data_IF_359565961748
#
_entry.id   IF_359565961748
#
_cell.length_a   1.000
_cell.length_b   1.000
_cell.length_c   1.000
_cell.angle_alpha   90.00
_cell.angle_beta   90.00
_cell.angle_gamma   90.00
#
_symmetry.space_group_name_H-M   'P 1'
#
loop_
_entity.id
_entity.type
_entity.pdbx_description
1 polymer ?
#
# COMPACT_ATOMS: atom_id res chain seq x y z
N UNK A 1 -23.64 -3.25 20.58
CA UNK A 1 -24.20 -3.32 19.54
C UNK A 1 -22.81 -3.62 18.50
N UNK A 2 -22.56 -2.22 18.16
CA UNK A 2 -21.35 -2.02 16.70
C UNK A 2 -20.37 -3.25 17.09
N UNK A 3 -20.07 -2.85 18.39
CA UNK A 3 -18.77 -3.85 19.21
C UNK A 3 -19.05 -5.67 18.56
N UNK A 4 -19.87 -5.76 18.97
CA UNK A 4 -20.32 -7.30 17.92
C UNK A 4 -20.53 -7.44 16.64
N UNK A 5 -20.77 -6.34 15.71
CA UNK A 5 -20.74 -6.33 14.23
C UNK A 5 -19.86 -6.30 14.38
N UNK A 6 -18.69 -5.30 14.22
CA UNK A 6 -17.34 -5.28 14.00
C UNK A 6 -16.18 -6.75 14.43
N UNK A 7 -16.60 -7.28 15.40
CA UNK A 7 -15.77 -8.24 15.84
C UNK A 7 -16.30 -9.54 15.03
N UNK A 8 -17.69 -9.39 14.52
CA UNK A 8 -17.78 -10.44 13.80
C UNK A 8 -17.44 -10.47 12.31
N UNK A 9 -17.49 -9.35 12.04
CA UNK A 9 -16.86 -8.59 10.22
C UNK A 9 -15.36 -9.38 10.53
N UNK A 10 -14.60 -8.86 11.20
CA UNK A 10 -13.22 -9.16 11.74
C UNK A 10 -13.18 -10.54 11.22
N UNK A 11 -13.48 -11.72 12.44
CA UNK A 11 -13.75 -12.91 12.30
C UNK A 11 -14.15 -13.43 10.85
N UNK A 12 -15.01 -13.01 10.46
CA UNK A 12 -15.45 -13.54 8.99
C UNK A 12 -14.70 -13.43 8.01
N UNK A 13 -13.53 -11.86 8.35
CA UNK A 13 -12.66 -11.97 6.98
C UNK A 13 -11.65 -12.41 7.12
N UNK A 14 -10.73 -13.16 8.21
CA UNK A 14 -9.79 -13.66 9.10
C UNK A 14 -10.40 -15.43 8.33
N UNK A 15 -11.98 -16.08 9.06
CA UNK A 15 -11.67 -17.28 8.38
C UNK A 15 -12.38 -17.62 6.84
N UNK A 16 -12.70 -16.42 6.00
CA UNK A 16 -12.80 -16.83 4.82
C UNK A 16 -11.78 -16.53 3.77
N UNK A 17 -11.59 -18.20 2.52
CA UNK A 17 -10.22 -18.18 1.86
C UNK A 17 -10.71 -17.07 0.41
N UNK A 18 -11.72 -16.96 0.17
CA UNK A 18 -11.82 -16.00 -0.79
C UNK A 18 -11.48 -14.43 -0.81
N UNK A 19 -11.29 -14.09 0.81
CA UNK A 19 -10.51 -12.93 1.16
C UNK A 19 -9.14 -12.82 0.54
N UNK A 20 -8.50 -13.79 0.47
CA UNK A 20 -6.70 -14.24 -0.56
C UNK A 20 -6.99 -13.72 -1.99
N UNK A 21 -8.24 -13.81 -2.64
CA UNK A 21 -8.39 -13.64 -3.62
C UNK A 21 -8.25 -12.07 -4.35
N UNK A 22 -7.64 -11.36 -4.45
CA UNK A 22 -6.92 -10.06 -4.73
C UNK A 22 -8.40 -8.76 -5.21
N UNK A 23 -9.25 -9.39 -5.57
CA UNK A 23 -10.02 -8.82 -6.21
C UNK A 23 -11.11 -8.37 -5.14
N UNK A 24 -11.42 -9.31 -4.27
CA UNK A 24 -12.13 -9.50 -2.55
C UNK A 24 -11.09 -8.65 -1.62
N UNK A 25 -9.77 -9.11 -1.12
CA UNK A 25 -9.34 -8.83 -0.31
C UNK A 25 -9.42 -7.15 -0.65
N UNK A 26 -8.87 -6.51 -1.88
CA UNK A 26 -8.70 -4.98 -1.27
C UNK A 26 -9.85 -4.34 -1.30
N UNK A 27 -11.39 -4.85 -1.43
CA UNK A 27 -12.43 -3.99 -1.20
C UNK A 27 -12.57 -4.31 0.12
N UNK A 28 -12.46 -5.15 0.94
CA UNK A 28 -12.88 -5.70 2.16
C UNK A 28 -11.64 -4.74 2.86
N UNK A 29 -10.49 -4.36 2.54
CA UNK A 29 -9.50 -4.11 3.08
C UNK A 29 -9.65 -1.80 3.46
N UNK A 30 -10.15 -1.64 1.69
CA UNK A 30 -10.44 -0.31 1.80
C UNK A 30 -12.04 -0.27 3.14
N UNK A 31 -12.90 -0.89 3.28
CA UNK A 31 -14.24 -0.92 3.86
C UNK A 31 -13.63 -0.71 5.53
N UNK A 32 -13.06 -1.84 5.72
CA UNK A 32 -12.19 -1.43 7.08
C UNK A 32 -11.19 -0.43 7.13
N UNK A 33 -10.61 0.06 6.59
CA UNK A 33 -9.88 1.06 6.81
C UNK A 33 -10.25 2.33 6.32
N UNK A 34 -11.72 2.33 5.76
CA UNK A 34 -12.42 4.20 5.43
C UNK A 34 -13.41 3.92 7.04
N UNK A 35 -14.06 3.28 7.90
CA UNK A 35 -14.55 2.80 8.83
C UNK A 35 -13.96 3.26 9.73
N UNK A 36 -12.73 2.67 10.00
CA UNK A 36 -11.59 3.08 10.93
C UNK A 36 -11.31 4.42 10.94
N UNK A 37 -11.18 5.11 9.38
CA UNK A 37 -10.92 6.35 9.49
C UNK A 37 -12.02 7.28 10.11
N UNK A 38 -13.54 6.77 9.91
CA UNK A 38 -14.25 7.56 10.04
C UNK A 38 -14.71 7.61 11.78
N UNK A 39 -14.23 6.34 12.41
CA UNK A 39 -14.44 6.36 13.62
C UNK A 39 -12.94 7.69 14.50
N UNK A 40 -12.13 7.39 13.91
CA UNK A 40 -10.89 8.33 14.56
C UNK A 40 -11.54 10.08 13.72
N UNK A 41 -12.03 9.97 12.62
CA UNK A 41 -12.51 11.53 12.49
C UNK A 41 -13.57 11.86 13.94
N UNK A 42 -14.55 11.44 14.28
CA UNK A 42 -15.64 11.53 15.12
C UNK A 42 -14.49 11.66 16.61
N UNK A 43 -13.76 11.00 16.27
CA UNK A 43 -12.95 11.22 18.10
C UNK A 43 -12.21 12.50 18.06
N UNK A 44 -11.99 13.27 16.65
CA UNK A 44 -11.51 14.66 16.52
C UNK A 44 -10.11 14.15 16.45
N UNK A 45 -9.74 12.90 15.96
CA UNK A 45 -8.11 13.16 15.05
C UNK A 45 -8.15 13.06 13.89
N UNK A 46 -6.52 14.11 13.50
CA UNK A 46 -6.88 15.05 12.10
C UNK A 46 -5.27 14.72 11.44
N UNK A 47 -5.57 14.46 10.92
CA UNK A 47 -3.99 13.71 9.92
C UNK A 47 -3.48 15.43 9.44
N UNK A 48 -2.11 15.50 9.60
CA UNK A 48 -1.60 16.58 9.12
C UNK A 48 -0.88 15.96 7.29
N UNK A 49 -0.73 14.77 6.85
CA UNK A 49 -0.47 14.20 6.32
C UNK A 49 -1.58 13.10 5.85
N UNK A 50 -1.37 12.45 4.69
CA UNK A 50 -2.13 10.98 4.24
C UNK A 50 -1.01 10.45 3.88
N UNK A 51 -1.06 9.14 3.78
CA UNK A 51 -0.39 8.08 3.11
C UNK A 51 -0.74 6.67 2.96
N UNK A 52 -0.39 5.74 2.08
CA UNK A 52 -1.03 4.75 2.31
C UNK A 52 -0.28 3.87 0.90
N UNK A 53 0.09 2.46 1.33
CA UNK A 53 1.24 1.77 0.09
C UNK A 53 0.01 0.46 -0.21
N UNK A 54 0.22 0.88 -1.85
CA UNK A 54 -0.28 0.53 -2.55
C UNK A 54 -2.22 0.44 -2.26
N UNK A 55 -3.12 -0.17 -2.15
CA UNK A 55 -4.15 -0.47 -1.87
C UNK A 55 -4.40 1.06 -0.78
N UNK A 56 -3.98 1.29 0.18
CA UNK A 56 -4.28 1.96 1.53
C UNK A 56 -3.53 3.13 0.59
N UNK A 57 -3.34 3.87 -0.56
CA UNK A 57 -3.24 4.72 -1.12
C UNK A 57 -4.43 5.77 -1.42
N UNK A 58 -5.99 4.70 -1.65
CA UNK A 58 -7.39 4.85 -1.82
C UNK A 58 -8.27 5.71 -0.83
N UNK A 59 -7.60 4.89 0.18
CA UNK A 59 -8.06 5.33 1.85
C UNK A 59 -7.57 6.73 2.45
N UNK A 60 -6.11 6.71 1.95
CA UNK A 60 -5.28 8.19 1.90
C UNK A 60 -6.10 9.37 1.50
N UNK A 61 -6.62 8.90 -0.30
CA UNK A 61 -7.25 9.85 -0.47
C UNK A 61 -8.45 10.55 -0.30
N UNK A 62 -9.32 9.52 0.43
CA UNK A 62 -10.57 9.78 1.19
C UNK A 62 -10.12 10.32 2.53
N UNK A 63 -9.07 9.69 3.13
CA UNK A 63 -9.08 11.17 4.20
C UNK A 63 -8.56 12.52 3.80
N UNK A 64 -7.90 12.51 2.66
CA UNK A 64 -7.42 13.44 2.03
C UNK A 64 -8.26 14.92 1.81
N UNK A 65 -9.67 13.95 1.53
CA UNK A 65 -10.83 14.60 0.90
C UNK A 65 -10.49 14.86 -0.38
N UNK A 66 -9.70 14.46 -0.84
CA UNK A 66 -9.89 14.43 -2.85
C UNK A 66 -10.69 13.52 -3.24
N UNK A 67 -11.09 12.01 -3.14
CA UNK A 67 -11.93 11.04 -3.21
C UNK A 67 -13.04 11.00 -2.29
N UNK A 68 -14.09 10.88 -2.67
CA UNK A 68 -15.35 10.38 -1.87
C UNK A 68 -15.21 8.55 -1.30
N UNK A 69 -15.68 8.29 -0.29
CA UNK A 69 -15.71 6.85 -0.18
C UNK A 69 -16.47 6.09 -1.73
N UNK A 70 -17.35 6.63 -1.73
CA UNK A 70 -18.49 6.32 -3.03
C UNK A 70 -17.48 5.66 -4.46
N UNK A 71 -16.84 7.02 -5.02
CA UNK A 71 -16.00 6.51 -5.55
C UNK A 71 -14.62 6.17 -5.08
N UNK A 72 -14.08 5.67 -4.18
CA UNK A 72 -12.99 5.13 -3.73
C UNK A 72 -13.39 3.17 -3.89
N UNK A 73 -14.38 3.38 -3.33
CA UNK A 73 -15.36 1.78 -3.69
C UNK A 73 -15.50 1.34 -5.00
N UNK A 74 -15.68 1.73 -5.96
CA UNK A 74 -16.35 1.82 -7.08
C UNK A 74 -15.10 1.67 -7.95
N UNK A 75 -13.69 2.33 -7.81
CA UNK A 75 -12.67 2.40 -8.66
C UNK A 75 -11.78 0.93 -7.97
N UNK A 76 -11.78 0.70 -7.12
CA UNK A 76 -10.61 -0.11 -5.76
C UNK A 76 -11.54 -1.66 -6.23
N UNK A 77 -13.17 -1.72 -6.62
CA UNK A 77 -13.93 -2.92 -7.01
C UNK A 77 -13.29 -3.24 -8.58
N UNK A 78 -12.75 -2.26 -8.99
CA UNK A 78 -12.24 -2.55 -10.78
C UNK A 78 -10.89 -2.57 -10.76
N UNK A 79 -9.95 -2.07 -9.75
CA UNK A 79 -8.86 -2.19 -9.63
C UNK A 79 -8.78 -3.28 -9.61
N UNK A 80 -9.29 -4.25 -8.32
CA UNK A 80 -8.85 -5.38 -7.90
C UNK A 80 -9.52 -6.36 -9.05
N UNK A 81 -10.33 -6.29 -9.79
CA UNK A 81 -10.66 -7.22 -11.06
C UNK A 81 -9.39 -7.15 -12.04
N UNK A 82 -8.92 -5.70 -12.34
CA UNK A 82 -7.91 -5.74 -13.22
C UNK A 82 -6.87 -5.92 -13.15
N UNK A 83 -6.21 -6.00 -11.89
CA UNK A 83 -5.09 -6.59 -11.59
C UNK A 83 -5.11 -8.15 -11.36
N UNK A 84 -6.23 -8.87 -11.05
CA UNK A 84 -6.79 -10.18 -10.89
C UNK A 84 -6.48 -10.90 -12.62
N UNK A 85 -6.56 -10.25 -12.91
CA UNK A 85 -7.44 -10.63 -14.78
C UNK A 85 -5.73 -10.33 -15.29
N UNK A 86 -4.98 -9.21 -15.36
CA UNK A 86 -4.05 -8.68 -16.10
C UNK A 86 -3.08 -9.72 -16.76
N UNK A 87 -2.27 -10.84 -15.38
CA UNK A 87 -1.65 -12.34 -15.77
C UNK A 87 -1.94 -12.57 -14.59
N UNK A 88 -3.34 -13.69 -15.11
CA UNK A 88 -3.49 -15.08 -14.35
C UNK A 88 -2.50 -16.10 -14.21
N UNK A 89 -1.57 -15.85 -14.50
CA UNK A 89 -0.71 -16.89 -14.88
C UNK A 89 0.95 -16.56 -15.16
N UNK A 90 1.72 -17.54 -14.61
CA UNK A 90 3.32 -17.14 -15.11
C UNK A 90 4.12 -15.59 -14.63
N UNK A 91 3.55 -14.58 -13.75
CA UNK A 91 4.01 -13.79 -12.57
C UNK A 91 4.69 -14.22 -11.27
N UNK A 92 5.06 -13.45 -10.34
CA UNK A 92 6.01 -13.94 -9.29
C UNK A 92 6.22 -12.59 -8.53
N UNK A 93 6.58 -12.90 -7.35
CA UNK A 93 7.05 -11.36 -6.57
C UNK A 93 7.88 -12.33 -5.47
N UNK A 94 8.66 -12.10 -4.62
CA UNK A 94 10.00 -12.41 -4.10
C UNK A 94 10.33 -11.04 -3.20
N UNK A 95 10.36 -11.00 -1.82
CA UNK A 95 10.63 -10.52 -0.72
C UNK A 95 11.71 -10.72 -0.39
N UNK A 96 13.19 -9.76 -1.11
CA UNK A 96 14.52 -9.69 -0.90
C UNK A 96 14.65 -9.07 0.63
N UNK A 97 15.21 -9.58 1.29
CA UNK A 97 15.45 -9.04 3.26
C UNK A 97 17.36 -9.23 3.48
N UNK A 98 17.43 -8.01 3.87
CA UNK A 98 19.21 -7.92 3.95
C UNK A 98 20.07 -7.45 3.32
N UNK A 99 19.90 -6.63 2.34
CA UNK A 99 20.31 -6.34 0.89
C UNK A 99 19.96 -4.82 0.69
N UNK A 100 20.94 -4.12 -0.16
CA UNK A 100 20.52 -2.63 -0.20
C UNK A 100 19.68 -2.31 -1.33
N UNK A 101 18.97 -1.41 -1.73
CA UNK A 101 18.19 -1.26 -3.19
C UNK A 101 18.62 -1.02 -4.33
N UNK A 102 20.21 -0.40 -3.70
CA UNK A 102 20.53 -0.16 -5.33
C UNK A 102 21.48 -1.65 -6.27
N UNK A 103 21.96 -2.58 -4.79
CA UNK A 103 22.06 -3.85 -5.66
C UNK A 103 21.12 -4.70 -6.25
N UNK A 104 19.92 -4.54 -6.00
CA UNK A 104 18.61 -5.05 -5.96
C UNK A 104 18.02 -4.72 -7.27
N UNK A 105 18.32 -3.13 -7.80
CA UNK A 105 17.71 -2.68 -8.71
C UNK A 105 18.76 -3.23 -10.10
N UNK A 106 19.89 -3.01 -9.79
CA UNK A 106 20.99 -3.03 -10.62
C UNK A 106 20.76 -4.94 -10.94
N UNK A 107 20.86 -5.94 -9.99
CA UNK A 107 20.32 -7.57 -10.55
C UNK A 107 19.30 -7.71 -11.35
N UNK A 108 18.08 -6.69 -10.76
CA UNK A 108 16.92 -6.61 -11.96
C UNK A 108 17.26 -6.56 -13.13
N UNK A 109 18.13 -5.10 -13.10
CA UNK A 109 18.31 -4.42 -14.43
C UNK A 109 19.26 -5.18 -15.30
N UNK A 110 20.17 -6.41 -14.98
CA UNK A 110 20.38 -7.36 -15.56
C UNK A 110 20.03 -8.52 -15.88
N UNK A 111 19.05 -8.59 -15.69
CA UNK A 111 18.20 -10.42 -16.30
C UNK A 111 17.58 -9.88 -17.67
N UNK A 112 17.22 -11.24 -17.58
CA UNK A 112 16.66 -11.32 -19.05
C UNK A 112 15.18 -12.13 -18.47
N UNK A 113 14.29 -11.01 -19.59
CA UNK A 113 12.72 -10.84 -19.49
C UNK A 113 12.20 -10.11 -18.31
N UNK A 114 11.01 -9.34 -17.93
CA UNK A 114 10.53 -8.59 -16.75
C UNK A 114 10.52 -9.06 -15.77
N UNK A 115 11.58 -8.17 -15.00
CA UNK A 115 11.63 -8.24 -13.31
C UNK A 115 12.09 -6.57 -12.62
N UNK A 116 11.71 -6.30 -11.76
CA UNK A 116 11.81 -5.23 -11.66
C UNK A 116 11.49 -4.86 -9.58
N UNK A 117 11.61 -3.68 -9.42
CA UNK A 117 11.64 -3.41 -7.87
C UNK A 117 10.08 -3.04 -7.80
N UNK A 118 8.83 -4.29 -7.11
CA UNK A 118 7.90 -3.85 -6.76
C UNK A 118 7.35 -2.48 -5.55
N UNK A 119 8.54 -2.95 -4.39
CA UNK A 119 7.72 -2.47 -3.32
C UNK A 119 9.45 -1.92 -2.53
N UNK A 120 9.32 -0.88 -2.52
CA UNK A 120 10.40 -0.75 -1.51
C UNK A 120 9.69 -0.40 -0.07
N UNK A 121 10.15 -1.46 0.60
CA UNK A 121 9.24 -1.21 2.06
C UNK A 121 10.11 -0.51 3.44
N UNK A 122 11.11 -0.89 3.71
CA UNK A 122 11.63 -0.44 4.45
C UNK A 122 13.63 -0.69 4.58
N UNK A 123 14.56 -0.34 5.19
CA UNK A 123 15.42 -0.46 5.33
C UNK A 123 15.67 -2.12 5.13
N UNK A 124 16.46 -2.66 4.09
CA UNK A 124 16.66 -3.90 4.11
C UNK A 124 15.39 -4.97 3.94
N UNK A 125 14.81 -4.16 3.47
CA UNK A 125 13.03 -4.91 3.29
C UNK A 125 12.62 -4.59 1.30
N UNK A 126 12.91 -4.96 0.93
CA UNK A 126 12.51 -4.60 -0.89
C UNK A 126 11.78 -6.60 -1.20
N UNK A 127 10.52 -5.38 -2.45
CA UNK A 127 9.83 -6.60 -2.56
C UNK A 127 10.25 -6.75 -4.53
N UNK A 128 10.85 -7.88 -5.22
CA UNK A 128 10.88 -7.61 -6.77
C UNK A 128 9.61 -8.50 -7.78
N UNK A 129 9.30 -8.23 -8.07
CA UNK A 129 8.04 -8.71 -9.25
C UNK A 129 8.81 -8.82 -10.68
N UNK A 130 7.69 -9.85 -11.62
CA UNK A 130 7.73 -9.91 -13.00
C UNK A 130 7.13 -11.42 -13.40
N UNK A 131 7.87 -11.33 -14.14
CA UNK A 131 7.45 -12.96 -14.74
C UNK A 131 8.49 -14.06 -14.06
N UNK A 132 7.77 -14.95 -13.66
CA UNK A 132 8.29 -15.88 -12.77
C UNK A 132 9.41 -16.25 -13.12
N UNK A 133 9.99 -17.03 -14.20
CA UNK A 133 11.42 -17.21 -14.56
C UNK A 133 12.56 -16.66 -14.13
N UNK A 134 11.94 -14.73 -14.41
CA UNK A 134 12.86 -13.92 -14.65
C UNK A 134 12.74 -13.44 -12.81
N UNK A 135 11.89 -13.64 -12.30
CA UNK A 135 11.92 -13.35 -10.84
C UNK A 135 12.88 -13.83 -9.95
N UNK A 136 12.70 -15.64 -10.47
CA UNK A 136 13.17 -16.87 -10.04
C UNK A 136 14.77 -16.42 -10.17
N UNK A 137 15.28 -16.53 -11.12
CA UNK A 137 16.82 -16.29 -11.82
C UNK A 137 17.34 -14.63 -10.96
N UNK A 138 16.84 -13.82 -10.31
CA UNK A 138 17.09 -12.50 -9.78
C UNK A 138 17.21 -12.55 -8.28
N UNK A 139 15.97 -13.64 -7.86
CA UNK A 139 16.25 -14.35 -6.17
C UNK A 139 17.48 -15.05 -6.42
N UNK A 140 18.05 -15.89 -6.80
CA UNK A 140 18.93 -17.10 -7.14
C UNK A 140 20.51 -15.70 -7.03
N UNK A 141 20.10 -14.86 -7.54
CA UNK A 141 21.31 -14.28 -8.50
C UNK A 141 21.80 -13.12 -6.95
N UNK A 142 20.60 -12.63 -6.81
CA UNK A 142 20.18 -11.78 -5.19
C UNK A 142 21.00 -12.53 -3.86
N UNK A 143 20.60 -13.57 -3.97
CA UNK A 143 20.85 -14.78 -2.96
C UNK A 143 22.68 -14.73 -2.83
N UNK A 144 22.94 -15.38 -4.42
CA UNK A 144 24.39 -15.86 -4.28
C UNK A 144 25.28 -13.85 -4.02
N UNK A 145 24.96 -13.04 -4.49
CA UNK A 145 25.27 -11.65 -4.08
C UNK A 145 25.06 -10.98 -2.34
N UNK A 146 25.03 -12.00 -1.51
CA UNK A 146 24.66 -11.67 0.16
C UNK A 146 23.16 -11.43 0.35
N UNK A 147 21.88 -11.67 0.20
CA UNK A 147 21.41 -11.23 0.68
C UNK A 147 20.55 -12.28 1.83
N UNK A 148 20.19 -11.83 3.16
CA UNK A 148 20.41 -12.71 3.57
C UNK A 148 19.02 -13.78 3.47
N UNK A 149 17.86 -13.45 2.96
CA UNK A 149 16.86 -14.29 2.59
C UNK A 149 15.86 -13.68 1.39
N UNK A 150 15.82 -14.86 0.91
CA UNK A 150 14.90 -14.50 -0.55
C UNK A 150 13.21 -15.27 -0.75
N UNK A 151 12.18 -14.62 -0.31
CA UNK A 151 10.92 -14.96 0.35
C UNK A 151 10.09 -15.06 -0.98
N UNK A 152 9.69 -16.01 -1.70
CA UNK A 152 8.64 -16.26 -2.85
C UNK A 152 7.06 -15.72 -1.77
N UNK A 153 6.06 -14.42 -2.27
CA UNK A 153 5.41 -14.43 -1.84
C UNK A 153 3.82 -15.03 -2.63
N UNK A 154 2.88 -15.57 -1.42
CA UNK A 154 1.91 -16.06 -2.16
C UNK A 154 0.87 -15.21 -2.83
N UNK A 155 0.73 -14.48 -4.13
CA UNK A 155 0.47 -13.64 -4.23
C UNK A 155 -0.14 -13.96 -5.52
N UNK A 156 -1.26 -13.57 -5.95
CA UNK A 156 -2.36 -13.59 -7.38
C UNK A 156 -1.67 -12.89 -8.57
N UNK A 157 -0.66 -12.67 -8.94
CA UNK A 157 0.01 -11.92 -9.93
C UNK A 157 1.45 -10.79 -9.46
N UNK A 158 1.94 -10.62 -10.27
CA UNK A 158 3.39 -9.76 -10.55
C UNK A 158 2.88 -8.27 -10.19
N UNK A 159 2.50 -8.13 -9.14
CA UNK A 159 1.88 -6.50 -9.44
C UNK A 159 2.95 -5.56 -8.95
N UNK A 160 2.54 -4.60 -9.26
CA UNK A 160 3.75 -3.22 -9.21
C UNK A 160 4.66 -3.76 -10.51
N UNK A 161 4.74 -4.28 -11.87
CA UNK A 161 5.22 -4.64 -12.93
C UNK A 161 5.25 -3.92 -13.93
N UNK A 162 5.59 -3.65 -15.10
CA UNK A 162 5.17 -3.50 -16.27
C UNK A 162 4.23 -4.33 -16.63
N UNK A 163 4.26 -5.95 -16.21
CA UNK A 163 3.02 -6.74 -16.80
C UNK A 163 1.62 -6.16 -16.53
N UNK A 164 1.70 -5.20 -15.80
CA UNK A 164 0.06 -4.55 -15.27
C UNK A 164 -0.65 -3.27 -15.93
N UNK A 165 0.65 -2.79 -17.00
CA UNK A 165 0.73 -1.70 -18.27
C UNK A 165 -1.32 -1.40 -18.23
N UNK A 166 -1.24 -3.08 -18.94
CA UNK A 166 -3.04 -2.56 -19.70
C UNK A 166 -4.07 -2.64 -18.64
N UNK A 167 -3.95 -3.11 -17.41
CA UNK A 167 -4.71 -3.02 -15.81
C UNK A 167 -4.57 -1.52 -15.69
N UNK A 168 -3.59 -0.37 -15.69
CA UNK A 168 -3.31 0.96 -15.65
C UNK A 168 -4.53 1.29 -16.76
N UNK A 169 -4.77 1.03 -18.02
CA UNK A 169 -4.86 2.21 -18.93
C UNK A 169 -6.80 1.32 -18.95
N UNK A 170 -6.78 0.30 -18.75
CA UNK A 170 -8.51 -0.06 -17.97
C UNK A 170 -9.23 0.65 -16.72
N UNK A 171 -7.88 1.02 -15.84
CA UNK A 171 -8.34 1.51 -15.01
C UNK A 171 -8.46 3.29 -14.78
N UNK A 172 -7.58 3.84 -16.04
CA UNK A 172 -7.55 5.08 -15.78
C UNK A 172 -9.00 5.39 -16.88
N UNK A 173 -10.00 4.53 -17.76
CA UNK A 173 -11.20 4.62 -18.14
C UNK A 173 -12.13 4.90 -16.98
N UNK A 174 -12.41 3.98 -15.61
CA UNK A 174 -12.68 4.14 -14.31
C UNK A 174 -12.78 5.68 -13.70
N UNK A 175 -11.65 5.87 -13.76
CA UNK A 175 -10.96 7.12 -13.56
C UNK A 175 -11.26 8.25 -13.57
N UNK A 176 -11.58 8.25 -14.93
CA UNK A 176 -12.56 9.38 -15.92
C UNK A 176 -13.44 9.50 -15.47
N UNK A 177 -14.43 8.54 -14.74
CA UNK A 177 -15.79 8.45 -14.46
C UNK A 177 -15.63 9.12 -13.08
N UNK A 178 -15.20 9.17 -12.37
CA UNK A 178 -14.94 9.94 -11.05
C UNK A 178 -14.76 10.97 -10.67
N UNK A 179 -14.75 11.68 -9.84
CA UNK A 179 -14.57 13.23 -9.59
C UNK A 179 -13.55 13.25 -8.47
N UNK A 180 -11.67 14.54 -8.69
CA UNK A 180 -11.01 14.14 -8.08
C UNK A 180 -11.65 15.78 -7.45
N UNK A 181 -11.62 15.62 -5.95
CA UNK A 181 -11.80 17.05 -5.50
C UNK A 181 -10.12 17.93 -4.84
N UNK A 182 -10.36 19.22 -4.21
CA UNK A 182 -9.25 19.54 -3.99
C UNK A 182 -8.68 18.75 -2.77
N UNK A 183 -6.95 18.95 -2.85
CA UNK A 183 -6.64 18.37 -1.66
C UNK A 183 -6.55 19.23 -0.38
N UNK A 184 -7.14 18.81 0.35
CA UNK A 184 -7.61 19.67 1.94
C UNK A 184 -6.59 18.71 3.33
N UNK A 185 -5.97 17.89 3.05
CA UNK A 185 -4.99 17.60 3.65
C UNK A 185 -3.82 17.06 2.59
N UNK A 186 -2.32 17.62 2.99
CA UNK A 186 -1.41 16.57 1.97
C UNK A 186 -1.41 15.41 2.32
N UNK A 187 -1.23 14.68 0.66
CA UNK A 187 -0.75 13.25 0.70
C UNK A 187 0.39 13.20 0.03
N UNK A 188 0.93 11.87 0.21
CA UNK A 188 2.45 11.14 -0.71
C UNK A 188 1.66 10.37 -1.78
N UNK A 189 2.10 10.19 -3.04
CA UNK A 189 1.68 9.22 -3.54
C UNK A 189 3.00 8.09 -4.07
N UNK A 190 2.52 7.03 -3.80
CA UNK A 190 3.50 5.74 -3.91
C UNK A 190 4.40 5.77 -5.10
N UNK A 191 3.82 6.26 -6.50
CA UNK A 191 4.70 6.84 -7.30
C UNK A 191 5.82 7.28 -7.35
N UNK A 192 5.88 8.27 -7.09
CA UNK A 192 6.90 9.58 -6.95
C UNK A 192 7.70 9.85 -5.27
N UNK A 193 6.63 9.40 -4.09
CA UNK A 193 6.82 9.32 -2.57
C UNK A 193 7.45 10.89 -2.37
N UNK A 194 6.33 11.63 -3.11
CA UNK A 194 6.21 13.15 -2.99
C UNK A 194 5.06 13.54 -2.40
N UNK A 195 4.79 14.80 -2.28
CA UNK A 195 3.35 15.37 -2.26
C UNK A 195 2.62 15.79 -3.86
N UNK A 196 1.47 15.74 -3.65
CA UNK A 196 0.73 15.63 -4.64
C UNK A 196 0.33 17.31 -4.31
N UNK A 197 0.48 18.17 -5.37
CA UNK A 197 0.68 19.25 -5.51
C UNK A 197 -1.15 20.18 -5.79
N UNK A 198 -1.19 19.24 -7.00
CA UNK A 198 -2.21 19.34 -8.03
C UNK A 198 -3.06 18.09 -8.07
N UNK A 199 -4.61 18.47 -8.30
CA UNK A 199 -5.27 17.57 -7.70
C UNK A 199 -6.09 16.65 -9.70
N UNK A 200 -4.98 17.54 -10.51
CA UNK A 200 -5.44 17.00 -11.88
C UNK A 200 -3.92 15.75 -12.00
N UNK A 201 -2.74 16.22 -11.45
CA UNK A 201 -2.11 14.56 -11.33
C UNK A 201 -2.96 13.17 -10.86
N UNK A 202 -3.57 13.21 -10.12
CA UNK A 202 -4.35 11.78 -9.40
C UNK A 202 -4.67 10.89 -9.86
N UNK A 203 -5.63 11.29 -11.19
CA UNK A 203 -5.87 10.25 -11.91
C UNK A 203 -4.61 9.52 -12.49
N UNK A 204 -3.63 10.14 -13.62
CA UNK A 204 -2.56 9.68 -13.97
C UNK A 204 -1.54 9.24 -12.98
N UNK A 205 -1.64 9.58 -11.58
CA UNK A 205 -0.37 8.69 -10.77
C UNK A 205 -1.30 7.26 -10.45
N UNK A 206 -2.66 7.65 -10.33
CA UNK A 206 -3.25 6.19 -9.81
C UNK A 206 -3.44 5.09 -10.98
N UNK A 207 -3.23 5.47 -12.23
CA UNK A 207 -2.87 4.73 -13.67
C UNK A 207 -1.81 4.36 -13.38
N UNK A 208 -0.45 4.99 -13.31
CA UNK A 208 0.74 4.60 -12.90
C UNK A 208 1.25 3.74 -11.64
N UNK A 209 0.37 3.84 -10.48
CA UNK A 209 0.71 2.75 -9.35
C UNK A 209 0.56 1.59 -9.95
N UNK A 210 -0.31 1.35 -10.76
CA UNK A 210 -0.66 -0.14 -10.79
C UNK A 210 0.66 -0.80 -11.50
N UNK A 211 1.44 -0.49 -12.11
CA UNK A 211 2.56 -0.94 -12.81
C UNK A 211 4.16 -0.16 -12.52
N UNK A 212 3.81 0.69 -11.38
CA UNK A 212 5.10 1.50 -11.10
C UNK A 212 5.22 1.04 -9.82
N UNK A 213 6.56 0.73 -9.14
CA UNK A 213 7.64 0.40 -7.57
C UNK A 213 6.72 1.48 -6.86
N UNK A 214 5.87 0.96 -5.57
CA UNK A 214 5.55 1.30 -4.04
C UNK A 214 6.89 2.34 -3.36
N UNK A 215 6.90 3.28 -3.47
CA UNK A 215 8.27 3.76 -2.71
C UNK A 215 7.93 4.24 -1.28
N UNK A 216 7.52 3.59 -0.58
CA UNK A 216 7.01 3.19 0.86
C UNK A 216 7.86 4.14 2.02
N UNK A 217 9.09 3.36 1.62
CA UNK A 217 10.36 4.12 2.37
C UNK A 217 10.49 5.27 2.22
N UNK A 218 10.71 5.71 0.95
CA UNK A 218 11.13 7.12 0.85
C UNK A 218 9.78 7.89 0.88
N UNK A 219 8.95 7.56 0.99
CA UNK A 219 7.58 8.43 1.49
C UNK A 219 7.58 8.63 2.54
N UNK A 220 7.49 7.57 3.62
CA UNK A 220 7.95 7.44 5.45
C UNK A 220 9.17 8.70 5.53
N UNK A 221 10.43 8.17 4.92
CA UNK A 221 11.63 9.19 5.31
C UNK A 221 11.37 10.52 4.53
N UNK A 222 10.60 10.94 3.51
CA UNK A 222 9.85 11.89 3.43
C UNK A 222 9.13 12.49 4.30
N UNK A 223 7.97 12.43 5.00
CA UNK A 223 7.26 12.68 5.82
C UNK A 223 7.83 13.30 7.15
N UNK A 224 9.08 12.26 7.50
CA UNK A 224 10.05 12.85 8.75
C UNK A 224 10.68 13.75 8.40
N UNK A 225 11.21 14.09 7.31
CA UNK A 225 12.02 14.97 7.48
C UNK A 225 11.05 16.24 6.95
N UNK A 226 9.94 16.41 6.57
CA UNK A 226 8.81 17.20 6.81
C UNK A 226 8.58 17.31 8.33
N UNK A 227 8.79 16.55 9.14
CA UNK A 227 8.47 17.32 10.52
C UNK A 227 6.95 16.57 10.72
N UNK A 228 6.82 15.17 10.32
CA UNK A 228 5.73 14.77 10.70
C UNK A 228 6.72 13.94 11.96
N UNK A 229 5.63 13.60 13.42
CA UNK A 229 6.03 13.55 14.85
C UNK A 229 5.73 11.51 15.27
N UNK A 230 4.40 11.62 14.59
CA UNK A 230 4.08 10.47 15.09
C UNK A 230 3.13 9.64 13.50
N UNK A 231 2.77 8.51 13.67
CA UNK A 231 1.89 7.72 12.73
C UNK A 231 0.90 6.88 13.26
N UNK A 232 -0.12 6.89 12.09
CA UNK A 232 -1.28 6.36 13.12
C UNK A 232 -1.44 5.40 11.57
N UNK A 233 -1.30 3.86 11.87
CA UNK A 233 -1.59 2.83 10.60
C UNK A 233 -2.60 2.86 10.95
N UNK A 234 -4.00 2.49 10.11
CA UNK A 234 -5.08 1.54 10.73
C UNK A 234 -5.29 0.43 9.12
N UNK A 235 -6.36 -0.29 10.08
CA UNK A 235 -6.96 -1.41 8.86
C UNK A 235 -5.80 -3.08 9.61
N UNK A 236 -5.96 -3.93 9.12
CA UNK A 236 -5.76 -4.58 9.45
C UNK A 236 -4.40 -5.24 9.72
N UNK A 237 -3.64 -6.12 9.97
CA UNK A 237 -2.15 -6.00 10.28
C UNK A 237 -1.68 -4.46 11.21
N UNK A 238 -0.50 -5.36 11.21
CA UNK A 238 0.57 -3.40 11.55
C UNK A 238 1.71 -3.43 11.20
N UNK A 239 1.88 -3.83 9.52
CA UNK A 239 3.04 -4.06 8.75
C UNK A 239 3.58 -2.44 8.41
N UNK A 240 2.98 -1.68 8.27
CA UNK A 240 3.00 -0.68 8.26
C UNK A 240 4.47 0.49 9.62
N UNK A 241 3.68 0.09 10.51
CA UNK A 241 4.20 0.02 11.98
C UNK A 241 5.83 -0.61 12.03
N UNK A 242 5.72 -1.57 11.76
CA UNK A 242 6.88 -2.47 11.33
C UNK A 242 8.02 -2.08 10.18
N UNK A 243 7.55 -1.89 9.49
CA UNK A 243 8.55 -0.85 8.10
C UNK A 243 8.81 0.38 8.83
N UNK A 244 8.21 1.07 9.48
CA UNK A 244 8.21 2.78 10.28
C UNK A 244 9.44 2.33 11.21
N UNK A 245 9.58 1.17 11.81
CA UNK A 245 10.27 0.97 12.63
C UNK A 245 12.18 0.55 12.23
N UNK A 246 11.69 0.23 11.76
CA UNK A 246 13.34 -0.17 10.54
C UNK A 246 13.39 1.31 9.90
N UNK A 247 12.51 2.16 9.26
CA UNK A 247 13.36 3.31 9.13
C UNK A 247 13.75 4.40 10.10
N UNK A 248 12.73 4.64 10.68
CA UNK A 248 13.08 5.04 12.34
C UNK A 248 12.29 5.31 13.48
N UNK A 249 13.19 3.87 14.43
CA UNK A 249 12.94 3.96 15.62
C UNK A 249 12.77 5.01 16.35
N UNK A 250 12.94 5.96 15.98
CA UNK A 250 12.45 6.92 17.38
C UNK A 250 10.91 7.68 16.97
N UNK A 251 10.63 7.60 15.81
CA UNK A 251 9.30 8.28 15.76
C UNK A 251 8.10 6.79 15.98
N UNK A 252 7.32 7.30 16.91
CA UNK A 252 6.15 7.05 17.33
C UNK A 252 5.18 5.94 16.43
N UNK A 253 4.70 4.78 16.54
CA UNK A 253 3.87 4.40 15.61
C UNK A 253 2.56 3.60 16.41
N UNK A 254 1.27 3.99 15.87
CA UNK A 254 0.44 3.55 16.71
C UNK A 254 -0.24 2.96 15.80
N UNK A 255 -1.31 1.84 15.56
CA UNK A 255 -1.86 1.39 15.28
C UNK A 255 -3.40 0.96 15.51
N UNK A 256 -4.35 0.76 14.29
CA UNK A 256 -5.51 1.06 15.20
C UNK A 256 -6.26 -0.08 14.06
N UNK A 257 -6.64 -1.40 14.86
CA UNK A 257 -7.54 -2.66 13.96
C UNK A 257 -8.82 -2.57 14.80
N UNK A 258 -8.97 -2.27 15.74
CA UNK A 258 -9.87 -2.75 16.85
C UNK A 258 -10.79 -1.73 17.81
N UNK A 259 -11.74 -1.91 18.42
CA UNK A 259 -11.96 -0.92 19.12
C UNK A 259 -11.14 -0.56 20.57
N UNK A 260 -10.44 -1.30 21.45
CA UNK A 260 -9.33 -1.82 22.45
C UNK A 260 -8.17 -0.91 22.11
N UNK A 261 -7.79 -0.65 20.76
CA UNK A 261 -6.77 0.25 19.79
C UNK A 261 -6.71 1.78 20.31
N UNK A 262 -8.21 1.88 20.34
CA UNK A 262 -8.31 3.55 20.47
C UNK A 262 -8.31 3.75 21.88
N UNK A 263 -8.52 3.10 22.23
CA UNK A 263 -7.99 3.18 24.34
C UNK A 263 -6.63 3.61 24.39
N UNK A 264 -6.10 2.55 23.78
CA UNK A 264 -4.65 2.98 24.03
C UNK A 264 -3.85 3.60 23.33
N UNK A 265 -4.62 4.18 22.02
CA UNK A 265 -4.34 5.48 21.40
C UNK A 265 -4.60 6.69 21.75
N UNK A 266 -5.86 6.69 22.88
CA UNK A 266 -5.76 7.88 23.45
C UNK A 266 -5.13 8.21 25.14
N UNK A 267 -4.41 7.33 25.38
CA UNK A 267 -4.06 7.24 26.41
C UNK A 267 -2.11 7.86 25.71
N UNK A 268 -2.04 7.75 24.80
CA UNK A 268 -0.34 8.00 24.23
C UNK A 268 -0.72 8.80 23.25
N UNK A 269 -1.58 9.43 22.46
CA UNK A 269 -1.38 10.37 21.73
C UNK A 269 -3.00 11.78 22.26
N UNK A 270 -2.57 12.46 23.02
CA UNK A 270 -3.78 13.70 23.36
C UNK A 270 -4.05 14.16 22.27
N UNK A 271 -5.17 14.15 22.25
CA UNK A 271 -6.08 15.52 21.01
C UNK A 271 -6.25 17.06 22.34
N UNK A 272 -5.31 18.01 21.74
CA UNK A 272 -5.45 18.99 22.48
C UNK A 272 -7.23 19.16 21.70
#
# INVERSE_FOLDING_TARGET
KIRQEVQSVNSAIEENEELNITKYTQIAMLADELAILQVLKEKGYTASVTAGLSLGEYAALVASGVMTPEDAFRVVVKRGAYMQEAVPEGGAMTAIMGMDNETIEKICEEMDGIVSVANYNCPGQTVITGEAPAVEAAAAALKAAGAKRCIPLNVSGPFHSAMLLDAGEKLSKELETIEIHDIQIPYITNVTADYVTDKEFVKNLLKQQISSSVRWQQSVERMIADGVEAFIEIGPKKSLCGFLKKIDKTIPAYHVDKVSDLETLAENLLIE
#
